data_IF_630687374517
#
_entry.id   IF_630687374517
#
_cell.length_a   1.000
_cell.length_b   1.000
_cell.length_c   1.000
_cell.angle_alpha   90.00
_cell.angle_beta   90.00
_cell.angle_gamma   90.00
#
_symmetry.space_group_name_H-M   'P 1'
#
loop_
_entity.id
_entity.type
_entity.pdbx_description
1 polymer ?
#
# COMPACT_ATOMS: atom_id res chain seq x y z
N UNK A 1 42.38 -21.33 -26.62
CA UNK A 1 41.25 -22.16 -26.50
C UNK A 1 40.60 -21.61 -25.38
N UNK A 2 40.59 -22.22 -24.22
CA UNK A 2 40.37 -22.10 -22.84
C UNK A 2 39.67 -21.37 -22.44
N UNK A 3 40.27 -19.91 -22.17
CA UNK A 3 40.40 -18.78 -22.05
C UNK A 3 38.75 -17.88 -22.26
N UNK A 4 38.63 -18.01 -23.88
CA UNK A 4 37.65 -17.66 -24.72
C UNK A 4 36.38 -18.73 -24.18
N UNK A 5 36.57 -20.03 -23.81
CA UNK A 5 35.23 -20.82 -23.29
C UNK A 5 34.86 -20.47 -22.13
N UNK A 6 36.07 -19.76 -20.97
CA UNK A 6 35.37 -19.19 -19.76
C UNK A 6 34.70 -18.50 -19.41
N UNK A 7 35.15 -17.64 -20.29
CA UNK A 7 34.36 -15.91 -20.60
C UNK A 7 32.77 -15.95 -21.21
N UNK A 8 32.64 -17.08 -22.24
CA UNK A 8 31.80 -17.12 -22.82
C UNK A 8 30.71 -17.75 -21.90
N UNK A 9 31.18 -18.74 -20.78
CA UNK A 9 30.45 -19.39 -20.09
C UNK A 9 29.87 -18.33 -18.88
N UNK A 10 30.67 -17.45 -18.41
CA UNK A 10 30.42 -16.14 -17.45
C UNK A 10 29.45 -15.35 -18.31
N UNK A 11 29.29 -15.12 -19.10
CA UNK A 11 28.33 -13.85 -20.22
C UNK A 11 26.93 -14.98 -20.43
N UNK A 12 26.94 -15.90 -20.24
CA UNK A 12 25.51 -16.54 -20.19
C UNK A 12 24.63 -16.69 -18.81
N UNK A 13 25.69 -16.68 -17.77
CA UNK A 13 25.64 -16.93 -16.68
C UNK A 13 25.16 -15.46 -16.18
N UNK A 14 25.63 -14.90 -16.59
CA UNK A 14 25.61 -13.32 -16.05
C UNK A 14 23.74 -12.73 -16.89
N UNK A 15 23.68 -13.50 -18.07
CA UNK A 15 22.36 -12.75 -18.63
C UNK A 15 21.31 -13.87 -18.38
N UNK A 16 21.59 -14.56 -17.75
CA UNK A 16 20.22 -16.06 -16.62
C UNK A 16 19.70 -15.04 -15.90
N UNK A 17 20.54 -14.70 -14.70
CA UNK A 17 20.63 -13.66 -13.83
C UNK A 17 20.18 -12.44 -13.98
N UNK A 18 19.74 -11.99 -15.24
CA UNK A 18 19.41 -10.14 -15.50
C UNK A 18 17.67 -10.73 -15.88
N UNK A 19 17.29 -11.76 -16.31
CA UNK A 19 16.13 -12.02 -16.39
C UNK A 19 15.14 -12.58 -15.44
N UNK A 20 16.27 -12.80 -14.46
CA UNK A 20 14.96 -13.61 -13.39
C UNK A 20 14.32 -12.14 -12.27
N UNK A 21 15.19 -10.75 -12.79
CA UNK A 21 14.99 -9.69 -12.17
C UNK A 21 13.79 -8.47 -12.51
N UNK A 22 13.11 -8.75 -13.75
CA UNK A 22 12.18 -8.10 -14.59
C UNK A 22 10.82 -7.75 -14.36
N UNK A 23 10.39 -9.11 -14.21
CA UNK A 23 8.62 -9.72 -14.33
C UNK A 23 7.73 -10.27 -12.93
N UNK A 24 8.32 -8.88 -11.89
CA UNK A 24 6.97 -8.73 -11.15
C UNK A 24 6.18 -7.67 -11.32
N UNK A 25 5.14 -8.23 -13.05
CA UNK A 25 4.51 -7.39 -13.09
C UNK A 25 3.62 -6.42 -11.73
N UNK A 26 4.17 -5.19 -11.95
CA UNK A 26 3.55 -4.45 -10.54
C UNK A 26 1.81 -4.49 -10.85
N UNK A 27 1.50 -5.13 -10.20
CA UNK A 27 0.19 -5.22 -9.96
C UNK A 27 -0.32 -3.73 -9.13
N UNK A 28 -1.06 -2.89 -9.73
CA UNK A 28 -1.47 -1.70 -8.91
C UNK A 28 -1.84 -1.96 -7.18
N UNK A 29 -1.21 -1.31 -6.51
CA UNK A 29 -1.18 -1.78 -5.19
C UNK A 29 -2.44 -1.28 -4.34
N UNK A 30 -3.20 -2.51 -3.70
CA UNK A 30 -3.98 -2.20 -3.13
C UNK A 30 -4.09 -1.03 -1.78
N UNK A 31 -4.88 0.55 -2.28
CA UNK A 31 -5.01 1.50 -1.42
C UNK A 31 -5.91 1.40 -0.22
N UNK A 32 -5.56 1.55 0.85
CA UNK A 32 -5.84 1.62 2.29
C UNK A 32 -5.87 2.42 2.52
N UNK A 33 -7.10 2.90 3.40
CA UNK A 33 -7.42 4.78 4.46
C UNK A 33 -7.77 4.43 5.50
N UNK A 34 -6.47 4.64 6.19
CA UNK A 34 -6.52 4.55 7.95
C UNK A 34 -6.38 5.83 8.58
N UNK A 35 -7.53 6.16 9.00
CA UNK A 35 -8.02 7.37 9.41
C UNK A 35 -7.98 7.25 11.30
N UNK A 36 -7.21 8.24 12.07
CA UNK A 36 -6.44 8.34 13.41
C UNK A 36 -7.43 9.15 13.66
N UNK A 37 -7.84 9.13 15.33
CA UNK A 37 -8.34 9.70 15.92
C UNK A 37 -7.45 10.64 16.73
N UNK A 38 -6.33 10.37 16.91
CA UNK A 38 -5.21 10.10 17.90
C UNK A 38 -4.28 11.66 17.26
N UNK A 39 -4.24 12.97 18.17
CA UNK A 39 -3.25 13.54 17.69
C UNK A 39 -1.77 13.20 18.40
N UNK A 40 -0.92 13.62 16.96
CA UNK A 40 0.50 13.52 18.15
C UNK A 40 0.77 11.35 17.91
N UNK A 41 0.46 11.02 17.52
CA UNK A 41 0.67 9.05 17.10
C UNK A 41 1.45 9.37 15.98
N UNK A 42 2.80 10.18 16.24
CA UNK A 42 4.12 9.99 15.52
C UNK A 42 4.38 8.63 14.72
N UNK A 43 4.60 7.68 15.84
CA UNK A 43 4.33 6.03 15.81
C UNK A 43 3.32 5.83 14.34
N UNK A 44 2.56 5.92 14.68
CA UNK A 44 1.28 5.38 13.45
C UNK A 44 1.84 5.71 12.36
N UNK A 45 2.64 6.97 12.25
CA UNK A 45 2.96 7.36 10.77
C UNK A 45 4.42 6.69 10.28
N UNK A 46 5.17 6.29 11.04
CA UNK A 46 6.11 5.75 10.66
C UNK A 46 6.48 4.44 10.88
N UNK A 47 5.09 3.62 11.13
CA UNK A 47 4.86 2.64 10.92
C UNK A 47 4.07 2.29 9.96
N UNK A 48 3.35 3.19 9.48
CA UNK A 48 2.61 2.42 8.35
C UNK A 48 3.68 3.10 7.06
N UNK A 49 4.91 4.55 6.82
CA UNK A 49 5.93 4.06 6.47
C UNK A 49 6.90 2.67 5.99
N UNK A 50 6.91 2.18 7.42
CA UNK A 50 7.75 1.28 7.65
C UNK A 50 7.03 -0.28 7.05
N UNK A 51 5.49 0.29 6.85
CA UNK A 51 4.50 -1.16 6.36
C UNK A 51 4.66 -0.63 4.71
N UNK A 52 4.74 0.52 4.05
CA UNK A 52 4.67 0.61 2.69
C UNK A 52 5.68 0.29 2.12
N UNK A 53 6.54 0.60 2.42
CA UNK A 53 7.85 0.12 1.80
C UNK A 53 8.50 -1.17 1.93
N UNK A 54 7.62 -2.14 2.91
CA UNK A 54 7.97 -3.50 3.31
C UNK A 54 6.85 -4.27 2.45
N UNK A 55 5.93 -3.58 1.95
CA UNK A 55 4.74 -4.65 1.27
C UNK A 55 3.99 -3.88 0.12
N UNK A 56 5.33 -3.87 -0.87
CA UNK A 56 5.09 -2.75 -2.51
C UNK A 56 3.58 -3.23 -2.82
N UNK A 57 2.70 -4.22 -2.56
CA UNK A 57 2.15 -4.53 -2.93
C UNK A 57 0.53 -3.49 -2.22
N UNK A 58 0.46 -3.23 -1.63
CA UNK A 58 -0.31 -2.49 -0.39
C UNK A 58 0.38 -0.99 -0.36
N UNK A 59 -0.50 -0.08 -0.63
CA UNK A 59 -0.51 1.52 -0.02
C UNK A 59 -1.31 2.08 1.39
N UNK A 60 -1.05 1.98 1.89
CA UNK A 60 -1.73 2.76 3.39
C UNK A 60 -1.69 4.10 3.72
N UNK A 61 -2.87 4.62 3.16
CA UNK A 61 -2.76 6.38 3.12
C UNK A 61 -3.21 6.61 4.76
N UNK A 62 -2.28 7.39 5.62
CA UNK A 62 -2.74 7.54 6.81
C UNK A 62 -3.10 8.86 7.05
N UNK A 63 -4.41 9.51 7.59
CA UNK A 63 -4.94 10.78 8.12
C UNK A 63 -4.89 11.12 9.75
N UNK A 64 -4.32 11.76 10.15
CA UNK A 64 -4.98 11.76 11.49
C UNK A 64 -6.16 13.04 11.57
N UNK A 65 -7.18 13.08 11.92
CA UNK A 65 -8.75 13.52 11.88
C UNK A 65 -8.98 14.23 13.64
N UNK A 66 -8.73 15.20 13.97
CA UNK A 66 -9.42 15.64 15.04
C UNK A 66 -10.97 15.26 15.02
N UNK A 67 -11.64 15.16 16.64
CA UNK A 67 -12.77 14.99 16.77
C UNK A 67 -13.77 16.03 16.24
N UNK A 68 -14.70 15.89 15.64
CA UNK A 68 -16.01 17.10 15.79
C UNK A 68 -16.01 16.73 14.12
N UNK A 69 -17.31 17.61 13.56
CA UNK A 69 -17.56 17.57 12.37
C UNK A 69 -16.80 16.59 11.01
N UNK A 70 -15.34 16.81 11.02
CA UNK A 70 -14.96 16.30 10.17
C UNK A 70 -15.15 15.04 10.17
N UNK A 71 -14.76 14.20 11.20
CA UNK A 71 -14.21 12.89 10.71
C UNK A 71 -15.48 11.84 10.42
N UNK A 72 -16.87 12.92 11.83
CA UNK A 72 -17.87 11.88 11.72
C UNK A 72 -18.69 12.17 10.31
N UNK A 73 -18.28 13.20 9.80
CA UNK A 73 -18.77 13.60 8.23
C UNK A 73 -18.09 12.67 7.18
N UNK A 74 -17.07 12.83 7.84
CA UNK A 74 -16.11 11.67 6.74
C UNK A 74 -16.46 10.46 6.76
N UNK A 75 -16.92 9.70 7.92
CA UNK A 75 -17.25 8.43 8.05
C UNK A 75 -18.76 8.08 7.65
N UNK A 76 -19.87 9.02 7.37
CA UNK A 76 -20.70 8.74 6.70
C UNK A 76 -20.93 8.47 5.44
N UNK A 77 -20.10 10.06 4.66
CA UNK A 77 -19.83 10.44 3.17
C UNK A 77 -19.40 9.01 2.65
N UNK A 78 -18.54 8.21 3.56
CA UNK A 78 -17.32 7.36 2.64
C UNK A 78 -18.29 5.79 3.39
N UNK A 79 -19.37 5.61 3.93
CA UNK A 79 -20.01 4.47 3.98
C UNK A 79 -21.42 4.41 2.87
N UNK A 80 -21.47 3.78 1.97
CA UNK A 80 -22.14 4.25 0.91
C UNK A 80 -23.87 3.76 1.54
N UNK A 81 -23.97 2.52 2.34
CA UNK A 81 -25.00 2.25 3.08
C UNK A 81 -25.57 2.53 4.29
N UNK A 82 -25.32 3.77 4.43
CA UNK A 82 -25.51 4.64 5.74
C UNK A 82 -26.93 5.08 5.30
N UNK A 83 -26.99 5.76 4.39
CA UNK A 83 -27.94 6.45 3.83
C UNK A 83 -29.49 5.41 3.28
N UNK A 84 -29.12 4.39 2.77
CA UNK A 84 -30.06 3.48 2.26
C UNK A 84 -31.03 2.68 3.55
N UNK A 85 -30.45 2.53 5.09
CA UNK A 85 -30.98 1.18 5.72
C UNK A 85 -31.39 1.96 6.55
N UNK A 86 -30.78 3.41 6.81
CA UNK A 86 -31.34 3.87 8.52
C UNK A 86 -32.89 4.58 7.93
N UNK A 87 -33.19 4.56 7.32
CA UNK A 87 -34.91 5.25 7.00
C UNK A 87 -35.88 4.03 7.56
N UNK A 88 -35.56 3.01 7.75
CA UNK A 88 -36.42 1.61 7.88
C UNK A 88 -36.75 2.20 9.63
N UNK A 89 -35.59 2.86 10.40
CA UNK A 89 -35.67 2.68 11.60
C UNK A 89 -36.48 4.59 12.19
N UNK A 90 -36.66 4.75 11.55
CA UNK A 90 -37.43 6.56 11.84
C UNK A 90 -38.63 6.88 11.18
N UNK A 91 -39.25 5.44 11.03
CA UNK A 91 -41.14 5.79 10.91
C UNK A 91 -41.82 4.75 11.91
#
# INVERSE_FOLDING_TARGET
MKRLRVISILGIIFLISGIALTAMAAKKPVVVNYWSRKTGDIIAGDMVQKFNDTHPGIQVNFQVMPWGGAYYGKIRSSVPSWSADHRKYLT
#
